data_IF_824861988693
#
_entry.id   IF_824861988693
#
_cell.length_a   1.000
_cell.length_b   1.000
_cell.length_c   1.000
_cell.angle_alpha   90.00
_cell.angle_beta   90.00
_cell.angle_gamma   90.00
#
_symmetry.space_group_name_H-M   'P 1'
#
loop_
_entity.id
_entity.type
_entity.pdbx_description
1 polymer ?
#
# COMPACT_ATOMS: atom_id res chain seq x y z
N UNK A 1 0.91 -16.96 39.03
CA UNK A 1 -0.44 -16.30 38.76
C UNK A 1 -0.84 -16.74 37.56
N UNK A 2 -2.32 -18.10 37.94
CA UNK A 2 -2.39 -19.08 37.26
C UNK A 2 -3.75 -18.50 36.73
N UNK A 3 -3.61 -18.85 35.19
CA UNK A 3 -5.10 -18.36 34.43
C UNK A 3 -6.09 -19.44 34.67
N UNK A 4 -7.42 -18.98 34.88
CA UNK A 4 -8.44 -20.15 35.06
C UNK A 4 -8.63 -20.34 33.15
N UNK A 5 -9.00 -21.64 33.05
CA UNK A 5 -9.25 -22.00 31.77
C UNK A 5 -10.78 -22.06 31.36
N UNK A 6 -11.02 -21.84 30.49
CA UNK A 6 -12.38 -21.87 30.14
C UNK A 6 -12.80 -23.36 29.89
N UNK A 7 -14.16 -23.41 31.45
CA UNK A 7 -14.65 -25.09 30.98
C UNK A 7 -15.64 -24.59 29.75
N UNK A 8 -15.44 -25.65 28.81
CA UNK A 8 -16.40 -25.47 27.56
C UNK A 8 -17.67 -26.06 28.44
N UNK A 9 -18.92 -25.65 28.02
CA UNK A 9 -20.22 -25.85 28.38
C UNK A 9 -20.64 -26.62 26.94
N UNK A 10 -20.43 -28.22 27.32
CA UNK A 10 -20.61 -29.22 26.54
C UNK A 10 -22.70 -28.71 26.55
N UNK A 11 -23.29 -28.28 25.55
CA UNK A 11 -24.24 -28.49 25.42
C UNK A 11 -24.63 -30.12 25.24
N UNK A 12 -25.27 -30.56 26.44
CA UNK A 12 -25.90 -31.81 26.44
C UNK A 12 -27.52 -31.79 25.69
N UNK A 13 -27.93 -32.04 24.26
CA UNK A 13 -28.75 -32.14 23.84
C UNK A 13 -29.69 -32.83 24.56
N UNK A 14 -30.61 -32.66 25.71
CA UNK A 14 -31.24 -33.77 26.12
C UNK A 14 -32.19 -34.17 24.80
N UNK A 15 -32.22 -35.41 24.58
CA UNK A 15 -32.71 -35.98 23.82
C UNK A 15 -34.31 -36.37 25.33
N UNK A 16 -35.28 -35.91 24.36
CA UNK A 16 -36.70 -36.15 25.08
C UNK A 16 -36.95 -37.55 24.83
N UNK A 17 -37.55 -37.99 25.89
CA UNK A 17 -37.45 -39.62 25.93
C UNK A 17 -38.84 -39.69 24.93
N UNK A 18 -38.23 -40.74 23.93
CA UNK A 18 -39.85 -41.11 23.22
C UNK A 18 -40.60 -42.03 23.45
N UNK A 19 -41.89 -41.53 23.74
CA UNK A 19 -42.99 -42.07 24.46
C UNK A 19 -43.27 -43.32 23.78
N UNK A 20 -42.43 -44.33 24.04
CA UNK A 20 -42.49 -45.75 23.76
C UNK A 20 -42.27 -46.96 24.92
N UNK A 21 -43.63 -47.67 24.44
CA UNK A 21 -43.89 -48.76 25.93
C UNK A 21 -44.85 -48.63 27.09
N UNK A 22 -45.94 -48.84 26.78
CA UNK A 22 -46.92 -49.04 27.52
C UNK A 22 -46.50 -50.73 27.90
N UNK A 23 -45.72 -50.61 29.11
CA UNK A 23 -45.59 -52.03 29.79
C UNK A 23 -46.19 -51.58 30.97
N UNK A 24 -47.54 -52.45 30.94
CA UNK A 24 -48.38 -52.42 31.96
C UNK A 24 -47.59 -52.97 33.28
N UNK A 25 -47.65 -52.39 34.43
CA UNK A 25 -46.66 -52.97 35.41
C UNK A 25 -48.38 -53.32 36.76
N UNK A 26 -48.63 -54.67 36.51
CA UNK A 26 -49.22 -55.13 37.46
C UNK A 26 -48.68 -54.95 38.98
N UNK A 27 -49.50 -53.84 39.61
CA UNK A 27 -49.25 -53.78 41.58
C UNK A 27 -49.02 -52.92 41.71
N UNK A 28 -49.59 -51.20 41.08
CA UNK A 28 -49.38 -49.99 41.35
C UNK A 28 -50.53 -50.48 42.72
N UNK A 29 -50.00 -50.40 44.20
CA UNK A 29 -50.68 -50.48 45.43
C UNK A 29 -51.69 -49.07 45.27
N UNK A 30 -52.81 -48.66 45.57
CA UNK A 30 -54.13 -48.00 45.40
C UNK A 30 -53.31 -46.49 46.59
N UNK A 31 -53.41 -45.12 45.30
CA UNK A 31 -53.11 -44.40 45.60
C UNK A 31 -54.06 -43.74 47.47
N UNK A 32 -53.05 -43.85 48.38
CA UNK A 32 -54.22 -43.66 49.13
C UNK A 32 -54.32 -42.10 49.65
N UNK A 33 -55.15 -41.78 50.20
CA UNK A 33 -55.94 -39.62 50.25
C UNK A 33 -54.58 -39.06 51.12
N UNK A 34 -53.44 -40.09 51.93
CA UNK A 34 -52.40 -39.51 52.80
C UNK A 34 -51.64 -39.19 51.51
N UNK A 35 -51.07 -39.97 50.55
CA UNK A 35 -50.59 -39.60 49.91
C UNK A 35 -50.34 -38.50 48.61
N UNK A 36 -51.56 -38.06 48.52
CA UNK A 36 -52.41 -36.96 47.97
C UNK A 36 -52.16 -36.07 48.76
N UNK A 37 -52.51 -35.90 50.32
CA UNK A 37 -51.86 -34.84 51.03
C UNK A 37 -50.37 -34.45 51.74
N UNK A 38 -49.54 -35.63 51.32
CA UNK A 38 -48.03 -35.55 51.27
C UNK A 38 -47.32 -34.65 50.12
N UNK A 39 -48.27 -35.47 48.41
CA UNK A 39 -47.77 -34.84 47.70
C UNK A 39 -48.06 -33.42 47.27
N UNK A 40 -49.75 -33.13 48.04
CA UNK A 40 -49.51 -31.50 48.03
C UNK A 40 -49.09 -30.60 48.99
N UNK A 41 -48.68 -31.19 49.92
CA UNK A 41 -48.14 -30.50 51.30
C UNK A 41 -46.55 -30.31 50.21
N UNK A 42 -45.71 -31.39 49.57
CA UNK A 42 -44.69 -30.86 49.30
C UNK A 42 -44.51 -29.77 47.70
N UNK A 43 -45.84 -30.02 47.17
CA UNK A 43 -45.65 -29.19 45.86
C UNK A 43 -45.78 -27.48 46.38
N UNK A 44 -46.96 -27.64 48.08
CA UNK A 44 -46.46 -26.36 48.84
C UNK A 44 -45.74 -25.56 49.28
N UNK A 45 -44.71 -26.33 49.53
CA UNK A 45 -43.54 -26.53 50.27
C UNK A 45 -42.74 -25.50 48.73
N UNK A 46 -42.21 -26.79 48.31
CA UNK A 46 -41.61 -26.40 46.52
C UNK A 46 -42.02 -24.69 46.19
N UNK A 47 -43.65 -24.91 46.02
CA UNK A 47 -43.73 -23.24 45.55
C UNK A 47 -43.17 -22.31 46.24
N UNK A 48 -43.33 -22.58 48.28
CA UNK A 48 -42.43 -21.41 48.65
C UNK A 48 -41.56 -20.80 48.30
N UNK A 49 -40.55 -22.44 48.43
CA UNK A 49 -39.13 -22.06 47.80
C UNK A 49 -39.02 -21.36 46.64
N UNK A 50 -39.92 -22.10 45.16
CA UNK A 50 -39.27 -21.19 44.14
C UNK A 50 -39.72 -19.65 44.01
N UNK A 51 -40.55 -19.23 45.03
CA UNK A 51 -40.98 -17.72 44.95
C UNK A 51 -39.82 -16.78 45.56
N UNK A 52 -38.62 -17.75 46.87
CA UNK A 52 -37.92 -17.24 47.57
C UNK A 52 -36.87 -17.18 46.59
N UNK A 53 -36.44 -18.08 45.63
CA UNK A 53 -35.27 -18.32 44.52
C UNK A 53 -36.03 -16.87 43.43
N UNK A 54 -37.06 -16.74 43.49
CA UNK A 54 -37.00 -15.76 42.11
C UNK A 54 -36.96 -14.31 43.15
N UNK A 55 -37.13 -13.87 44.23
CA UNK A 55 -36.69 -12.89 44.80
C UNK A 55 -35.50 -12.67 45.36
N UNK A 56 -34.82 -13.52 45.31
CA UNK A 56 -33.10 -13.64 45.40
C UNK A 56 -32.59 -13.66 43.72
N UNK A 57 -32.96 -13.83 43.23
CA UNK A 57 -32.74 -13.28 41.59
C UNK A 57 -33.09 -12.11 41.58
N UNK A 58 -34.43 -11.52 41.66
CA UNK A 58 -34.62 -9.74 41.50
C UNK A 58 -33.66 -8.88 42.27
N UNK A 59 -33.01 -9.47 43.33
CA UNK A 59 -32.13 -8.63 43.92
C UNK A 59 -31.13 -8.54 42.91
N UNK A 60 -30.22 -10.09 42.86
CA UNK A 60 -28.97 -10.16 41.89
C UNK A 60 -29.29 -9.32 40.80
N UNK A 61 -30.49 -9.26 39.74
CA UNK A 61 -30.24 -8.86 38.88
C UNK A 61 -30.55 -6.93 39.07
N UNK A 62 -31.24 -6.49 40.60
CA UNK A 62 -31.31 -5.01 41.06
C UNK A 62 -29.00 -4.39 41.14
N UNK A 63 -28.74 -5.71 41.56
CA UNK A 63 -27.14 -5.61 41.87
C UNK A 63 -26.13 -4.95 40.23
N UNK A 64 -26.76 -6.06 39.58
CA UNK A 64 -25.91 -6.22 38.08
C UNK A 64 -26.78 -4.54 37.51
N UNK A 65 -27.51 -4.19 37.74
CA UNK A 65 -28.13 -2.97 37.29
C UNK A 65 -27.42 -1.75 37.81
N UNK A 66 -27.11 -1.53 38.95
CA UNK A 66 -26.37 -0.69 39.50
C UNK A 66 -24.81 -0.93 39.71
N UNK A 67 -24.56 -1.69 39.27
CA UNK A 67 -22.83 -1.87 38.70
C UNK A 67 -22.84 -1.76 37.36
N UNK A 68 -23.67 -1.61 36.42
CA UNK A 68 -23.98 -1.17 35.26
C UNK A 68 -23.99 0.36 34.95
N UNK A 69 -24.76 0.61 35.53
CA UNK A 69 -24.86 2.64 35.84
C UNK A 69 -23.45 3.11 36.89
N UNK A 70 -22.77 1.97 37.86
CA UNK A 70 -21.93 2.85 38.52
C UNK A 70 -20.63 2.90 37.20
N UNK A 71 -20.48 1.87 36.43
CA UNK A 71 -19.74 1.64 35.23
C UNK A 71 -19.86 2.78 34.12
N UNK A 72 -20.85 2.96 33.81
CA UNK A 72 -21.51 3.82 33.26
C UNK A 72 -21.19 5.21 33.27
N UNK A 73 -21.56 5.58 34.96
CA UNK A 73 -21.38 6.99 35.58
C UNK A 73 -19.53 7.51 35.60
N UNK A 74 -19.44 6.53 35.97
CA UNK A 74 -17.94 6.60 36.16
C UNK A 74 -16.95 7.30 34.98
N UNK A 75 -16.72 8.35 35.20
CA UNK A 75 -16.23 9.04 34.00
C UNK A 75 -14.83 8.80 33.51
N UNK A 76 -15.13 8.74 32.51
CA UNK A 76 -13.88 7.90 31.45
C UNK A 76 -12.58 8.32 31.80
N UNK A 77 -12.17 8.19 32.83
CA UNK A 77 -10.43 8.43 33.50
C UNK A 77 -9.80 8.59 31.85
N UNK A 78 -9.14 9.40 31.45
CA UNK A 78 -8.54 9.81 30.06
C UNK A 78 -8.00 8.62 29.63
N UNK A 79 -8.50 7.43 29.03
CA UNK A 79 -7.83 6.30 28.15
C UNK A 79 -6.64 6.59 28.51
N UNK A 80 -5.52 5.57 29.04
CA UNK A 80 -3.90 6.16 28.27
C UNK A 80 -4.10 6.08 26.71
N UNK A 81 -2.92 6.47 26.19
CA UNK A 81 -3.50 6.61 24.91
C UNK A 81 -2.60 5.27 24.38
N UNK A 82 -4.04 4.28 23.47
CA UNK A 82 -3.38 3.30 23.07
C UNK A 82 -2.52 3.08 22.40
N UNK A 83 -1.49 2.16 22.90
CA UNK A 83 -0.28 2.46 22.41
C UNK A 83 -0.58 2.23 21.16
N UNK A 84 -0.18 3.22 20.10
CA UNK A 84 -0.25 3.67 19.02
C UNK A 84 0.38 2.15 18.10
N UNK A 85 -0.24 1.73 17.34
CA UNK A 85 -0.28 0.44 16.63
C UNK A 85 0.99 0.92 16.15
N UNK A 86 2.18 -0.14 16.14
CA UNK A 86 3.23 0.63 15.23
C UNK A 86 3.09 0.30 13.96
N UNK A 87 3.23 1.99 13.27
CA UNK A 87 2.89 2.42 11.92
C UNK A 87 3.09 1.70 10.82
N UNK A 88 4.86 1.13 11.06
CA UNK A 88 5.52 0.80 10.14
C UNK A 88 6.01 -0.75 10.26
N UNK A 89 6.02 -1.68 9.50
CA UNK A 89 6.31 -3.33 9.99
C UNK A 89 7.76 -2.94 9.54
N UNK A 90 8.89 -3.55 10.23
CA UNK A 90 10.21 -3.71 9.65
C UNK A 90 10.91 -4.13 8.47
N UNK A 91 11.02 -3.36 7.74
CA UNK A 91 11.63 -4.23 6.54
C UNK A 91 12.32 -5.36 6.47
N UNK A 92 13.11 -5.47 7.25
CA UNK A 92 13.62 -7.04 7.49
C UNK A 92 12.57 -8.18 7.72
N UNK A 93 11.36 -8.22 9.02
CA UNK A 93 10.34 -9.15 8.39
C UNK A 93 9.57 -8.83 7.17
N UNK A 94 9.38 -7.80 6.37
CA UNK A 94 8.75 -7.48 5.51
C UNK A 94 9.47 -8.62 4.35
N UNK A 95 10.90 -8.30 4.03
CA UNK A 95 11.20 -9.68 3.02
C UNK A 95 11.76 -10.79 3.67
N UNK A 96 11.53 -11.60 5.01
CA UNK A 96 11.61 -12.74 5.76
C UNK A 96 9.84 -13.06 5.13
N UNK A 97 9.42 -12.47 5.01
CA UNK A 97 7.71 -12.95 5.24
C UNK A 97 7.94 -13.27 3.54
N UNK A 98 8.38 -12.14 2.40
CA UNK A 98 8.62 -12.52 1.71
C UNK A 98 9.63 -13.75 0.58
N UNK A 99 10.39 -13.96 1.90
CA UNK A 99 11.41 -15.02 1.09
C UNK A 99 10.48 -16.90 1.98
N UNK A 100 10.20 -16.44 2.76
CA UNK A 100 9.45 -17.78 3.19
C UNK A 100 7.98 -18.07 2.42
N UNK A 101 7.49 -16.93 2.07
CA UNK A 101 6.73 -17.37 0.99
C UNK A 101 6.92 -17.91 -0.36
N UNK A 102 8.11 -17.35 -0.47
CA UNK A 102 8.86 -17.65 -2.28
C UNK A 102 9.12 -19.21 -1.68
N UNK A 103 9.69 -19.73 -0.81
CA UNK A 103 10.42 -20.98 -0.63
C UNK A 103 9.22 -22.22 -0.24
N UNK A 104 7.87 -21.54 -0.03
CA UNK A 104 6.46 -22.26 0.02
C UNK A 104 6.43 -22.75 -1.32
N UNK A 105 6.48 -23.79 -1.74
CA UNK A 105 5.88 -24.25 -3.39
C UNK A 105 4.44 -23.91 -3.76
N UNK A 106 4.08 -24.05 -4.96
CA UNK A 106 3.11 -23.48 -5.27
C UNK A 106 1.97 -23.70 -4.80
N UNK A 107 1.56 -25.09 -4.03
CA UNK A 107 0.55 -25.36 -3.31
C UNK A 107 0.49 -24.76 -2.02
N UNK A 108 1.69 -23.91 -1.64
CA UNK A 108 1.33 -23.33 -0.15
C UNK A 108 1.50 -21.66 -0.81
N UNK A 109 1.46 -21.21 -2.02
CA UNK A 109 1.78 -19.66 -1.90
C UNK A 109 0.31 -19.16 -1.93
N UNK A 110 0.01 -17.87 -1.57
CA UNK A 110 -0.94 -17.41 -1.56
C UNK A 110 -1.94 -16.93 -2.75
N UNK A 111 -3.32 -17.45 -2.89
CA UNK A 111 -3.88 -17.04 -4.53
C UNK A 111 -4.36 -15.92 -4.55
N UNK A 112 -3.94 -14.78 -5.35
CA UNK A 112 -4.35 -13.81 -5.83
C UNK A 112 -5.92 -12.90 -5.91
N UNK A 113 -6.54 -14.50 -6.28
CA UNK A 113 -8.24 -14.36 -6.44
C UNK A 113 -8.56 -14.64 -5.25
N UNK A 114 -8.41 -14.88 -4.13
CA UNK A 114 -9.43 -15.37 -3.20
C UNK A 114 -9.13 -14.14 -1.94
N UNK A 115 -9.95 -14.43 -1.22
CA UNK A 115 -9.73 -12.97 -0.07
C UNK A 115 -8.76 -13.88 1.06
N UNK A 116 -8.39 -12.89 2.06
CA UNK A 116 -7.40 -13.37 2.73
C UNK A 116 -8.41 -14.17 3.63
N UNK A 117 -9.40 -14.44 3.75
CA UNK A 117 -9.70 -15.20 4.63
C UNK A 117 -10.42 -16.43 4.54
N UNK A 118 -9.85 -16.91 2.99
CA UNK A 118 -10.32 -18.03 2.25
C UNK A 118 -9.63 -19.19 2.90
N UNK A 119 -9.95 -20.49 3.27
CA UNK A 119 -9.55 -21.12 4.18
C UNK A 119 -7.80 -22.10 3.31
N UNK A 120 -7.39 -21.34 2.10
CA UNK A 120 -6.30 -21.93 1.13
C UNK A 120 -5.29 -20.88 1.98
N UNK A 121 -5.93 -19.25 1.71
CA UNK A 121 -5.12 -18.29 2.39
C UNK A 121 -4.67 -18.31 3.53
N UNK A 122 -5.70 -18.93 4.75
CA UNK A 122 -5.34 -18.83 5.77
C UNK A 122 -4.37 -19.72 7.01
N UNK A 123 -4.65 -21.47 5.52
CA UNK A 123 -3.33 -22.49 6.11
C UNK A 123 -2.37 -21.88 5.66
N UNK A 124 -1.99 -21.05 4.59
CA UNK A 124 -0.53 -20.38 3.76
C UNK A 124 -0.31 -19.29 5.09
N UNK A 125 -1.47 -18.36 5.47
CA UNK A 125 -0.92 -17.81 6.64
C UNK A 125 -0.32 -18.32 7.71
N UNK A 126 -0.61 -19.53 8.15
CA UNK A 126 -0.63 -20.28 9.69
C UNK A 126 1.09 -20.82 9.49
N UNK A 127 1.53 -21.27 8.09
CA UNK A 127 3.01 -22.15 7.65
C UNK A 127 3.47 -20.75 7.50
N UNK A 128 3.57 -19.88 7.09
CA UNK A 128 4.28 -18.77 6.95
C UNK A 128 4.33 -18.13 8.81
N UNK A 129 3.30 -17.77 9.47
CA UNK A 129 3.62 -17.12 10.68
C UNK A 129 4.25 -18.05 11.52
N UNK A 130 4.29 -19.57 11.35
CA UNK A 130 4.89 -20.40 12.29
C UNK A 130 6.31 -20.37 12.07
N UNK A 131 6.82 -20.35 10.24
CA UNK A 131 8.23 -20.49 10.23
C UNK A 131 8.94 -19.25 10.56
N UNK A 132 8.10 -17.64 10.44
CA UNK A 132 8.75 -16.57 11.31
C UNK A 132 8.83 -16.17 12.58
N UNK A 133 8.04 -17.38 13.62
CA UNK A 133 7.82 -17.49 14.65
C UNK A 133 9.04 -18.27 15.23
N UNK A 134 9.10 -19.03 14.05
CA UNK A 134 10.49 -20.31 14.37
C UNK A 134 11.95 -19.87 14.50
N UNK A 135 11.88 -18.80 13.50
CA UNK A 135 12.87 -17.98 13.37
C UNK A 135 13.93 -17.07 14.40
N UNK A 136 15.39 -16.47 14.07
CA UNK A 136 16.03 -16.15 15.71
C UNK A 136 15.63 -15.08 15.74
N UNK A 137 14.98 -14.19 15.04
CA UNK A 137 14.73 -12.92 15.43
C UNK A 137 13.31 -12.89 15.64
N UNK A 138 13.20 -12.28 17.44
CA UNK A 138 11.56 -12.29 18.01
C UNK A 138 10.80 -10.87 17.18
N UNK A 139 10.11 -10.88 16.47
CA UNK A 139 9.11 -9.91 15.52
C UNK A 139 7.61 -9.72 16.74
N UNK A 140 7.26 -8.95 17.14
CA UNK A 140 5.63 -8.86 17.84
C UNK A 140 4.38 -8.91 16.79
N UNK A 141 3.31 -9.86 17.54
CA UNK A 141 2.58 -10.62 16.58
C UNK A 141 2.28 -9.83 15.77
N UNK A 142 1.81 -8.43 16.18
CA UNK A 142 1.08 -7.61 15.10
C UNK A 142 2.16 -7.28 14.00
N UNK A 143 3.44 -7.29 14.33
CA UNK A 143 3.40 -6.79 12.63
C UNK A 143 4.27 -7.99 12.15
N UNK A 144 4.21 -9.22 12.60
CA UNK A 144 3.97 -10.91 11.64
C UNK A 144 2.95 -10.78 10.85
N UNK A 145 1.82 -10.24 11.59
CA UNK A 145 0.05 -10.35 10.80
C UNK A 145 -0.10 -9.47 9.87
N UNK A 146 0.77 -8.38 10.11
CA UNK A 146 0.61 -7.08 9.18
C UNK A 146 1.50 -7.34 8.00
N UNK A 147 2.98 -7.76 8.05
CA UNK A 147 3.38 -8.09 7.00
C UNK A 147 3.08 -9.08 5.88
N UNK A 148 2.34 -10.45 6.71
CA UNK A 148 2.05 -11.19 5.67
C UNK A 148 0.57 -11.07 5.17
N UNK A 149 0.17 -9.72 5.83
CA UNK A 149 -1.22 -9.50 5.19
C UNK A 149 -0.67 -8.37 4.00
N UNK A 150 0.21 -7.64 4.17
CA UNK A 150 0.88 -6.89 3.37
C UNK A 150 1.65 -7.76 2.04
N UNK A 151 2.02 -9.14 2.45
CA UNK A 151 2.60 -9.73 1.53
C UNK A 151 1.31 -10.37 0.60
N UNK A 152 -0.06 -10.54 0.98
CA UNK A 152 -0.48 -11.19 0.48
C UNK A 152 -1.41 -9.77 -0.58
N UNK A 153 -1.69 -8.96 0.05
CA UNK A 153 -2.31 -7.38 -0.85
C UNK A 153 -1.57 -7.19 -2.08
N UNK A 154 -0.12 -7.53 -2.00
CA UNK A 154 0.89 -7.46 -2.89
C UNK A 154 0.44 -7.94 -3.87
N UNK A 155 0.73 -9.55 -3.87
CA UNK A 155 0.23 -10.28 -4.48
C UNK A 155 -1.02 -9.84 -5.69
N UNK A 156 -1.69 -9.87 -4.87
CA UNK A 156 -3.44 -9.87 -5.11
C UNK A 156 -3.48 -8.21 -6.14
N UNK A 157 -2.88 -7.61 -5.57
CA UNK A 157 -2.55 -6.46 -6.74
C UNK A 157 -1.19 -6.97 -7.99
N UNK A 158 -0.20 -7.53 -7.95
CA UNK A 158 0.32 -7.87 -8.54
C UNK A 158 -0.58 -8.72 -9.76
N UNK A 159 -1.64 -9.73 -9.32
CA UNK A 159 -2.00 -10.24 -10.25
C UNK A 159 -3.19 -10.01 -10.77
N UNK A 160 -4.11 -8.71 -10.12
CA UNK A 160 -5.05 -8.36 -10.76
C UNK A 160 -4.31 -7.13 -11.95
N UNK A 161 -3.08 -6.71 -11.41
CA UNK A 161 -2.30 -5.79 -12.73
C UNK A 161 -2.03 -6.88 -14.22
N UNK A 162 -1.46 -8.03 -13.89
CA UNK A 162 -1.53 -9.11 -14.80
C UNK A 162 -2.54 -9.58 -15.74
N UNK A 163 -3.78 -9.61 -14.71
CA UNK A 163 -4.70 -10.12 -15.58
C UNK A 163 -5.53 -8.74 -16.19
N UNK A 164 -5.19 -7.63 -16.13
CA UNK A 164 -5.71 -6.02 -16.76
C UNK A 164 -4.44 -6.27 -17.87
N UNK A 165 -3.04 -6.94 -18.23
CA UNK A 165 -2.77 -6.41 -19.12
C UNK A 165 -1.89 -5.32 -18.71
N UNK A 166 -1.90 -4.55 -17.64
CA UNK A 166 -1.22 -3.40 -16.93
C UNK A 166 0.33 -3.70 -16.67
N UNK A 167 1.02 -5.16 -16.61
CA UNK A 167 1.94 -4.94 -16.14
C UNK A 167 2.76 -4.43 -16.72
N UNK A 168 2.83 -4.29 -18.22
CA UNK A 168 4.09 -3.98 -19.46
C UNK A 168 3.53 -2.37 -19.30
N UNK A 169 2.24 -1.96 -18.91
CA UNK A 169 1.85 -0.61 -19.07
C UNK A 169 2.96 -0.06 -18.34
N UNK A 170 2.79 -0.39 -16.57
CA UNK A 170 2.98 -0.06 -15.62
C UNK A 170 4.95 -0.53 -15.46
N UNK A 171 5.56 -1.26 -16.49
CA UNK A 171 7.34 -1.23 -16.92
C UNK A 171 7.89 -0.40 -17.62
N UNK A 172 6.24 0.54 -17.91
CA UNK A 172 6.87 1.08 -19.53
C UNK A 172 6.63 2.76 -18.98
N UNK A 173 5.90 2.75 -18.08
CA UNK A 173 5.44 3.99 -17.34
C UNK A 173 6.84 4.01 -16.26
N UNK A 174 7.27 3.34 -15.68
CA UNK A 174 8.62 2.86 -14.39
C UNK A 174 9.22 3.56 -15.61
N UNK A 175 9.76 3.13 -16.45
CA UNK A 175 10.71 3.55 -17.33
C UNK A 175 10.77 4.73 -17.87
N UNK A 176 9.50 5.14 -18.24
CA UNK A 176 9.30 7.13 -18.56
C UNK A 176 9.54 7.79 -17.32
N UNK A 177 9.16 7.38 -16.26
CA UNK A 177 9.21 7.80 -14.70
C UNK A 177 10.95 8.12 -14.46
N UNK A 178 11.67 7.01 -14.52
CA UNK A 178 13.69 7.18 -14.63
C UNK A 178 13.66 8.58 -15.04
N UNK A 179 14.68 9.73 -14.48
CA UNK A 179 15.30 10.68 -14.56
C UNK A 179 15.66 11.13 -15.75
N UNK A 180 16.25 9.98 -16.34
CA UNK A 180 17.18 9.67 -17.49
C UNK A 180 16.14 9.44 -18.46
N UNK A 181 15.15 9.15 -18.63
CA UNK A 181 14.24 9.36 -19.30
C UNK A 181 13.36 10.40 -19.67
N UNK A 182 12.71 11.05 -18.23
CA UNK A 182 12.63 12.43 -18.33
C UNK A 182 13.41 13.47 -18.78
N UNK A 183 14.56 13.35 -18.87
CA UNK A 183 15.35 14.24 -19.13
C UNK A 183 15.92 14.35 -20.92
N UNK A 184 15.78 13.15 -21.50
CA UNK A 184 15.99 12.72 -22.58
C UNK A 184 14.77 13.26 -23.49
N UNK A 185 13.63 13.34 -22.80
CA UNK A 185 12.19 13.72 -23.15
C UNK A 185 11.98 14.98 -23.32
N UNK A 186 12.48 15.96 -22.29
CA UNK A 186 12.66 17.32 -22.12
C UNK A 186 13.57 17.74 -23.07
N UNK A 187 14.62 17.21 -23.77
CA UNK A 187 16.04 17.15 -24.21
C UNK A 187 15.34 17.53 -25.94
N UNK A 188 14.85 16.28 -26.36
CA UNK A 188 13.59 16.06 -27.34
C UNK A 188 12.51 16.97 -27.78
N UNK A 189 11.79 17.66 -26.74
CA UNK A 189 10.82 18.30 -27.07
C UNK A 189 11.58 19.75 -26.96
N UNK A 190 12.23 20.20 -26.14
CA UNK A 190 12.96 21.32 -26.51
C UNK A 190 14.09 21.35 -27.68
N UNK A 191 14.55 20.37 -28.48
CA UNK A 191 15.37 20.09 -29.31
C UNK A 191 13.97 20.82 -30.93
N UNK A 192 12.86 20.44 -30.47
CA UNK A 192 12.11 20.50 -31.70
C UNK A 192 11.68 21.91 -31.93
N UNK A 193 12.03 22.54 -31.07
CA UNK A 193 11.76 24.20 -31.26
C UNK A 193 12.67 25.09 -32.10
N UNK A 194 14.02 24.55 -32.00
CA UNK A 194 14.97 25.12 -32.22
C UNK A 194 16.16 24.64 -32.81
N UNK A 195 16.21 23.38 -32.86
CA UNK A 195 17.13 22.15 -33.78
C UNK A 195 16.97 22.71 -35.12
N UNK A 196 17.67 22.18 -35.81
CA UNK A 196 17.70 22.43 -37.66
C UNK A 196 16.79 20.88 -38.05
N UNK A 197 15.91 20.55 -38.80
CA UNK A 197 15.19 19.32 -38.91
C UNK A 197 16.37 18.03 -38.98
N UNK A 198 17.70 18.65 -39.62
CA UNK A 198 18.35 17.30 -39.85
C UNK A 198 19.21 16.67 -38.04
N UNK A 199 19.08 17.69 -37.45
CA UNK A 199 19.70 17.34 -36.09
C UNK A 199 18.44 16.62 -35.18
N UNK A 200 17.25 17.14 -35.66
CA UNK A 200 16.30 16.47 -35.01
C UNK A 200 15.46 15.45 -35.31
N UNK A 201 15.81 15.26 -36.63
CA UNK A 201 15.69 13.61 -36.85
C UNK A 201 17.02 12.99 -36.44
N UNK A 202 18.21 13.18 -36.45
CA UNK A 202 19.22 12.68 -35.79
C UNK A 202 19.38 12.24 -34.19
N UNK A 203 18.37 13.16 -33.32
CA UNK A 203 18.30 12.96 -32.13
C UNK A 203 16.70 12.12 -31.94
N UNK A 204 16.01 11.62 -32.69
CA UNK A 204 14.69 11.19 -32.76
C UNK A 204 15.45 10.04 -33.08
N UNK A 205 16.08 9.61 -33.82
CA UNK A 205 16.44 8.16 -34.69
C UNK A 205 17.35 7.75 -33.50
N UNK A 206 17.89 8.18 -33.02
CA UNK A 206 19.21 8.01 -31.63
C UNK A 206 18.13 7.60 -30.40
N UNK A 207 17.02 8.22 -30.32
CA UNK A 207 15.95 7.96 -29.49
C UNK A 207 15.49 6.65 -29.28
N UNK A 208 15.12 5.99 -31.27
CA UNK A 208 14.00 4.89 -31.45
C UNK A 208 15.26 3.61 -31.24
N UNK A 209 16.72 4.05 -31.66
CA UNK A 209 17.43 2.87 -31.62
C UNK A 209 17.25 1.99 -30.54
N UNK A 210 17.46 0.95 -30.36
CA UNK A 210 18.05 0.40 -29.01
C UNK A 210 19.18 -0.04 -29.18
N UNK A 211 20.34 0.38 -29.65
CA UNK A 211 21.46 0.37 -30.46
C UNK A 211 22.58 1.56 -29.07
N UNK A 212 22.36 0.89 -28.17
CA UNK A 212 23.58 1.25 -27.34
C UNK A 212 24.82 0.43 -27.53
N UNK A 213 24.57 -0.70 -28.25
CA UNK A 213 25.93 -1.05 -28.60
C UNK A 213 26.28 -1.05 -29.95
N UNK A 214 27.53 -1.14 -30.47
CA UNK A 214 28.15 -0.66 -31.76
C UNK A 214 27.78 -2.01 -32.66
N UNK A 215 26.86 -1.42 -33.47
CA UNK A 215 26.46 -2.72 -34.70
C UNK A 215 27.64 -2.14 -35.59
N UNK A 216 28.25 -3.70 -36.04
CA UNK A 216 29.43 -3.92 -36.32
C UNK A 216 28.31 -3.71 -37.79
N UNK A 217 28.63 -2.22 -38.72
CA UNK A 217 27.86 -2.17 -40.11
C UNK A 217 29.06 -2.66 -41.23
N UNK A 218 28.85 -3.53 -41.42
CA UNK A 218 29.84 -3.72 -43.23
C UNK A 218 29.12 -3.17 -43.92
N UNK A 219 29.77 -1.76 -44.45
CA UNK A 219 29.36 -1.06 -45.98
C UNK A 219 28.95 -2.22 -46.70
N UNK A 220 27.70 -1.97 -46.72
CA UNK A 220 27.93 -3.03 -48.14
C UNK A 220 27.86 -2.74 -50.01
N UNK A 221 28.72 -1.35 -49.87
CA UNK A 221 29.61 -1.00 -51.02
C UNK A 221 30.91 -1.19 -50.82
N UNK A 222 31.54 -1.36 -49.68
CA UNK A 222 32.79 -1.40 -49.31
C UNK A 222 33.60 -2.64 -49.68
N UNK A 223 34.50 -2.53 -51.21
CA UNK A 223 34.82 -3.48 -51.83
C UNK A 223 35.70 -4.71 -50.75
N UNK A 224 36.72 -4.12 -50.06
CA UNK A 224 37.33 -3.80 -49.28
C UNK A 224 37.00 -4.79 -48.26
N UNK A 225 35.95 -4.72 -47.93
CA UNK A 225 35.70 -5.09 -46.28
C UNK A 225 36.35 -4.59 -45.24
N UNK A 226 36.36 -3.51 -45.28
CA UNK A 226 37.38 -2.91 -44.12
C UNK A 226 36.09 -2.67 -43.30
N UNK A 227 36.41 -3.46 -41.89
CA UNK A 227 35.79 -2.92 -40.88
C UNK A 227 35.71 -1.70 -40.33
N UNK A 228 35.12 -1.04 -40.76
CA UNK A 228 34.79 0.31 -40.09
C UNK A 228 34.14 0.33 -38.59
N UNK A 229 34.57 0.50 -37.30
CA UNK A 229 33.98 0.37 -36.22
C UNK A 229 33.75 2.18 -36.34
N UNK A 230 32.65 2.23 -36.63
CA UNK A 230 31.90 3.79 -36.16
C UNK A 230 32.09 3.91 -34.59
N UNK A 231 31.90 5.33 -34.08
CA UNK A 231 31.90 5.36 -33.01
C UNK A 231 30.76 5.43 -32.40
N UNK A 232 30.23 4.70 -31.62
CA UNK A 232 28.41 4.25 -30.92
C UNK A 232 28.11 5.82 -31.00
N UNK A 233 26.70 5.66 -31.24
CA UNK A 233 26.27 7.14 -31.56
C UNK A 233 26.32 8.05 -30.46
N UNK A 234 26.18 7.85 -29.39
CA UNK A 234 26.28 8.39 -28.11
C UNK A 234 27.38 9.09 -27.85
N UNK A 235 28.71 8.77 -28.03
CA UNK A 235 29.52 9.27 -28.31
C UNK A 235 30.32 10.43 -29.78
N UNK A 236 28.60 10.65 -30.27
CA UNK A 236 29.47 11.10 -31.37
C UNK A 236 29.37 12.51 -30.73
N UNK A 237 30.61 13.34 -31.60
CA UNK A 237 30.85 15.02 -31.09
C UNK A 237 29.46 15.66 -31.47
N UNK A 238 28.88 15.05 -32.67
CA UNK A 238 27.67 16.06 -33.21
C UNK A 238 26.60 15.73 -32.19
N UNK A 239 26.38 14.37 -31.22
CA UNK A 239 25.56 14.45 -30.36
C UNK A 239 25.82 14.84 -28.67
N UNK A 240 27.03 15.21 -28.48
CA UNK A 240 27.41 16.12 -27.45
C UNK A 240 27.05 17.58 -27.90
N UNK A 241 27.05 17.83 -29.06
CA UNK A 241 26.70 19.27 -29.12
C UNK A 241 25.80 19.49 -29.05
N UNK A 242 24.59 18.71 -29.58
CA UNK A 242 22.96 18.73 -29.72
C UNK A 242 22.65 18.80 -28.25
N UNK A 243 23.41 17.82 -27.43
CA UNK A 243 22.88 17.17 -26.34
C UNK A 243 23.36 18.85 -25.18
N UNK A 244 24.29 19.42 -25.67
CA UNK A 244 24.82 21.03 -24.88
C UNK A 244 24.11 22.08 -25.21
N UNK A 245 23.61 22.03 -26.57
CA UNK A 245 22.36 23.06 -27.30
C UNK A 245 20.94 22.72 -26.55
N UNK A 246 20.50 21.96 -25.97
CA UNK A 246 19.14 21.26 -25.46
C UNK A 246 19.28 21.78 -23.91
N UNK A 247 20.22 21.61 -23.62
CA UNK A 247 20.83 21.29 -22.06
C UNK A 247 20.75 22.92 -21.89
N UNK A 248 21.39 23.83 -22.56
CA UNK A 248 21.75 25.55 -22.22
C UNK A 248 20.27 26.31 -22.00
N UNK A 249 19.38 25.34 -23.24
CA UNK A 249 18.07 25.77 -23.58
C UNK A 249 16.84 25.46 -22.42
N UNK A 250 16.92 24.03 -21.71
CA UNK A 250 16.61 23.63 -20.85
C UNK A 250 16.66 24.26 -19.15
N UNK A 251 17.96 25.10 -19.05
CA UNK A 251 18.60 25.44 -18.26
C UNK A 251 17.82 27.19 -18.07
N UNK A 252 17.62 27.69 -19.09
CA UNK A 252 17.40 28.62 -19.78
C UNK A 252 15.56 29.15 -19.09
N UNK A 253 14.75 28.05 -19.94
CA UNK A 253 13.70 27.21 -19.23
C UNK A 253 13.14 27.59 -18.03
N UNK A 254 13.99 26.82 -17.66
CA UNK A 254 13.95 25.99 -16.17
C UNK A 254 14.12 26.67 -14.80
N UNK A 255 15.11 27.78 -15.21
CA UNK A 255 15.53 29.41 -14.23
C UNK A 255 14.28 30.15 -14.28
N UNK A 256 13.53 30.14 -15.18
CA UNK A 256 12.62 30.67 -15.54
C UNK A 256 10.80 30.34 -14.44
N UNK A 257 10.96 28.75 -14.48
CA UNK A 257 10.18 27.90 -13.61
C UNK A 257 10.76 28.19 -12.06
N UNK A 258 10.84 28.72 -11.59
CA UNK A 258 10.79 29.29 -9.98
C UNK A 258 11.24 27.79 -9.31
N UNK A 259 12.45 27.82 -8.71
CA UNK A 259 12.84 27.25 -7.85
C UNK A 259 11.75 27.71 -6.84
N UNK A 260 11.41 26.74 -5.94
CA UNK A 260 10.32 27.17 -5.04
C UNK A 260 10.43 28.62 -4.34
N UNK A 261 10.12 29.50 -4.63
CA UNK A 261 10.21 31.05 -4.19
C UNK A 261 10.00 30.72 -2.49
N UNK A 262 10.96 30.26 -1.63
CA UNK A 262 11.20 29.91 -0.44
C UNK A 262 10.17 31.39 0.51
N UNK A 263 8.60 30.97 0.76
CA UNK A 263 8.05 32.43 0.71
C UNK A 263 9.47 33.00 2.20
N UNK A 264 9.64 34.41 1.60
CA UNK A 264 10.39 34.45 2.68
C UNK A 264 9.66 34.84 3.57
N UNK A 265 9.34 34.44 5.22
CA UNK A 265 8.86 34.32 6.09
C UNK A 265 9.56 35.41 6.76
N UNK A 266 9.17 36.96 6.73
CA UNK A 266 9.32 38.04 7.57
C UNK A 266 9.88 37.70 9.05
N UNK A 267 8.72 36.70 9.61
CA UNK A 267 8.61 36.19 11.06
C UNK A 267 9.42 34.97 10.75
N UNK A 268 10.34 35.43 12.03
CA UNK A 268 11.23 33.86 12.32
C UNK A 268 10.39 32.76 13.02
N UNK A 269 10.54 31.41 12.70
CA UNK A 269 10.03 30.50 13.28
C UNK A 269 9.80 30.59 14.60
N UNK A 270 8.94 30.33 15.59
CA UNK A 270 8.61 29.87 16.71
C UNK A 270 9.37 28.95 17.49
N UNK A 271 9.68 27.46 16.91
CA UNK A 271 10.13 26.85 16.85
C UNK A 271 11.87 27.22 17.61
N UNK A 272 12.00 26.27 18.79
CA UNK A 272 13.38 26.70 19.28
C UNK A 272 14.15 25.71 18.27
N UNK A 273 16.00 26.82 17.76
CA UNK A 273 16.80 26.59 16.88
C UNK A 273 17.09 24.49 17.27
N UNK A 274 17.07 23.95 16.21
CA UNK A 274 18.12 22.85 15.90
C UNK A 274 19.65 23.14 16.69
N UNK A 275 19.92 22.03 17.63
CA UNK A 275 21.59 22.72 18.45
C UNK A 275 22.98 22.48 17.20
N UNK A 276 22.56 21.71 16.23
CA UNK A 276 23.40 21.30 15.32
C UNK A 276 23.80 21.88 14.12
N UNK A 277 22.92 23.08 13.49
CA UNK A 277 23.06 24.03 12.85
C UNK A 277 23.96 25.63 12.69
N UNK A 278 24.77 25.38 12.36
CA UNK A 278 26.27 26.28 11.98
C UNK A 278 25.89 27.51 11.40
N UNK A 279 26.12 28.76 12.05
CA UNK A 279 25.72 29.69 12.53
C UNK A 279 26.85 30.59 10.73
N UNK A 280 27.18 29.76 10.31
CA UNK A 280 27.74 30.12 8.53
C UNK A 280 26.64 30.19 7.73
N UNK A 281 25.53 29.67 7.93
CA UNK A 281 24.25 29.67 7.10
C UNK A 281 23.16 30.64 7.58
N UNK A 282 23.72 31.81 7.88
CA UNK A 282 23.50 33.05 8.74
C UNK A 282 23.92 34.44 8.12
N UNK A 283 24.15 34.59 6.77
CA UNK A 283 24.72 36.20 6.22
C UNK A 283 23.62 37.36 7.30
N UNK A 284 24.64 37.88 7.91
CA UNK A 284 23.96 39.23 9.00
C UNK A 284 23.70 40.47 7.33
N UNK A 285 21.99 40.24 7.85
CA UNK A 285 21.63 41.66 6.78
C UNK A 285 22.09 42.44 6.98
N UNK A 286 23.11 43.11 7.51
CA UNK A 286 23.45 44.45 7.50
C UNK A 286 24.69 45.01 6.84
N UNK A 287 24.29 45.45 5.21
CA UNK A 287 24.97 47.05 5.69
C UNK A 287 24.73 47.44 3.81
N UNK A 288 23.42 47.71 3.56
CA UNK A 288 22.85 48.91 2.75
C UNK A 288 23.28 50.32 2.52
N UNK A 289 24.14 50.56 2.06
CA UNK A 289 25.17 51.37 2.44
C UNK A 289 25.73 51.92 1.17
N UNK A 290 25.10 53.11 0.45
CA UNK A 290 26.40 54.22 -0.25
C UNK A 290 26.17 53.82 -1.88
N UNK A 291 25.84 54.55 -2.36
CA UNK A 291 26.18 55.36 -3.84
C UNK A 291 27.43 55.52 -4.42
N UNK A 292 27.64 54.45 -5.22
CA UNK A 292 29.18 55.13 -6.33
C UNK A 292 28.74 54.58 -7.80
N UNK A 293 28.40 55.43 -8.61
CA UNK A 293 29.10 56.41 -9.72
C UNK A 293 30.06 56.01 -10.68
N UNK A 294 29.27 55.66 -11.58
CA UNK A 294 29.62 55.14 -13.00
C UNK A 294 31.35 55.11 -13.08
N UNK A 295 32.65 54.20 -13.37
CA UNK A 295 33.53 54.13 -13.92
C UNK A 295 33.82 53.04 -14.77
N UNK A 296 33.82 53.74 -16.08
CA UNK A 296 34.51 53.18 -17.06
C UNK A 296 36.09 52.64 -16.92
N UNK A 297 36.21 51.95 -17.12
CA UNK A 297 37.61 51.04 -17.14
C UNK A 297 37.98 49.83 -17.80
N UNK A 298 38.21 50.00 -18.94
CA UNK A 298 39.56 49.15 -19.96
C UNK A 298 40.71 48.85 -19.45
N UNK A 299 41.16 47.71 -19.52
CA UNK A 299 42.57 46.92 -19.02
C UNK A 299 42.51 45.67 -18.99
N UNK A 300 42.48 44.58 -19.46
CA UNK A 300 43.89 44.40 -19.57
C UNK A 300 44.40 43.03 -18.59
N UNK A 301 44.74 41.86 -19.41
CA UNK A 301 45.72 40.48 -18.77
C UNK A 301 45.44 39.76 -18.00
N UNK A 302 44.60 38.58 -18.49
CA UNK A 302 45.11 37.60 -17.61
C UNK A 302 45.27 36.33 -18.99
N UNK A 303 47.01 36.20 -18.45
CA UNK A 303 47.82 34.97 -19.21
C UNK A 303 47.38 33.22 -18.92
N UNK A 304 47.18 32.41 -20.02
CA UNK A 304 47.33 31.38 -20.13
C UNK A 304 47.74 30.96 -18.48
N UNK A 305 47.37 29.18 -18.28
CA UNK A 305 48.39 28.32 -18.24
C UNK A 305 48.22 27.22 -19.04
N UNK A 306 48.97 27.05 -19.80
CA UNK A 306 49.23 25.38 -20.63
C UNK A 306 50.25 24.85 -19.59
N UNK A 307 49.66 23.37 -20.09
CA UNK A 307 51.11 22.10 -19.31
C UNK A 307 49.95 21.35 -18.14
N UNK A 308 49.55 20.78 -18.67
CA UNK A 308 49.36 19.27 -18.13
C UNK A 308 50.09 17.78 -18.93
N UNK A 309 51.07 18.36 -19.70
CA UNK A 309 51.67 16.65 -20.10
C UNK A 309 51.25 15.67 -18.81
N UNK A 310 51.23 14.58 -18.73
CA UNK A 310 51.10 13.21 -18.32
C UNK A 310 50.43 12.13 -18.82
N UNK A 311 51.09 11.90 -19.59
CA UNK A 311 51.87 10.56 -19.70
C UNK A 311 50.76 9.19 -19.66
N UNK A 312 51.82 8.26 -20.72
CA UNK A 312 51.29 6.70 -20.59
C UNK A 312 51.91 6.18 -19.82
N UNK A 313 50.95 5.11 -19.77
CA UNK A 313 51.18 3.66 -19.03
C UNK A 313 49.74 2.71 -19.43
N UNK A 314 49.98 1.63 -19.95
CA UNK A 314 48.97 0.33 -19.10
C UNK A 314 47.84 0.00 -19.97
N UNK A 315 47.88 -0.89 -21.20
CA UNK A 315 47.77 -2.45 -21.00
C UNK A 315 46.95 -2.44 -19.62
N UNK A 316 45.76 -3.40 -19.84
CA UNK A 316 44.91 -4.10 -18.50
C UNK A 316 44.01 -5.09 -19.88
N UNK A 317 44.21 -5.90 -20.31
CA UNK A 317 43.52 -7.03 -20.58
C UNK A 317 42.52 -7.52 -19.68
N UNK A 318 41.52 -7.24 -19.80
CA UNK A 318 40.78 -8.18 -18.87
C UNK A 318 39.20 -8.69 -18.91
N UNK A 319 39.49 -10.09 -19.65
CA UNK A 319 38.35 -10.91 -20.19
C UNK A 319 37.42 -11.17 -18.90
N UNK A 320 36.24 -10.05 -18.48
CA UNK A 320 35.37 -10.48 -17.60
C UNK A 320 33.82 -10.95 -18.14
N UNK A 321 33.38 -12.30 -18.04
CA UNK A 321 32.25 -12.63 -18.72
C UNK A 321 31.14 -12.39 -17.29
N UNK A 322 30.92 -11.47 -17.13
CA UNK A 322 29.90 -11.20 -16.25
C UNK A 322 28.66 -11.41 -16.57
N UNK A 323 28.24 -12.63 -16.53
CA UNK A 323 26.66 -13.02 -16.57
C UNK A 323 26.32 -12.55 -15.60
N UNK A 324 25.53 -10.72 -15.40
CA UNK A 324 24.39 -10.57 -14.38
C UNK A 324 23.31 -10.30 -14.69
N UNK A 325 22.60 -11.13 -14.44
CA UNK A 325 20.96 -11.13 -14.28
C UNK A 325 20.43 -10.46 -13.36
N UNK A 326 20.60 -9.34 -13.74
CA UNK A 326 20.42 -8.05 -12.73
C UNK A 326 18.46 -8.09 -12.48
N UNK A 327 17.77 -8.65 -12.20
CA UNK A 327 16.73 -8.80 -11.78
C UNK A 327 16.57 -7.34 -10.63
N UNK A 328 16.07 -6.70 -11.48
CA UNK A 328 15.79 -4.79 -10.84
C UNK A 328 14.53 -5.21 -9.96
N UNK A 329 14.49 -4.96 -8.23
CA UNK A 329 14.15 -5.03 -7.58
C UNK A 329 13.53 -3.80 -7.46
N UNK A 330 12.44 -2.70 -8.12
CA UNK A 330 11.96 -1.80 -8.14
C UNK A 330 10.70 -1.51 -6.67
N UNK A 331 11.30 -1.68 -5.70
CA UNK A 331 10.23 -1.11 -4.32
C UNK A 331 9.76 -0.19 -4.34
N UNK A 332 8.85 -0.01 -5.61
CA UNK A 332 7.67 1.14 -5.63
C UNK A 332 6.86 0.98 -4.50
N UNK A 333 7.41 1.27 -3.15
CA UNK A 333 5.77 2.03 -2.29
C UNK A 333 5.17 3.23 -2.39
N UNK A 334 4.36 2.78 -2.94
CA UNK A 334 3.06 3.52 -3.59
C UNK A 334 2.29 3.94 -2.45
N UNK A 335 2.09 5.09 -2.45
CA UNK A 335 1.55 5.25 -1.02
C UNK A 335 0.26 6.08 -2.04
N UNK A 336 -0.71 5.17 -1.73
CA UNK A 336 -2.16 5.35 -2.21
C UNK A 336 -3.07 6.06 -1.17
N UNK A 337 -3.25 7.39 -1.30
CA UNK A 337 -4.28 7.81 -0.75
C UNK A 337 -5.76 7.18 -1.40
N UNK A 338 -6.45 6.58 -0.50
CA UNK A 338 -7.81 6.22 -0.98
C UNK A 338 -9.00 7.72 -0.49
N UNK A 339 -9.33 8.22 -1.88
CA UNK A 339 -10.89 8.78 -1.99
C UNK A 339 -11.73 8.02 -1.76
N UNK A 340 -12.31 7.61 -0.68
CA UNK A 340 -13.81 7.25 -0.13
C UNK A 340 -14.44 8.29 -0.85
N UNK A 341 -15.07 7.88 -2.14
CA UNK A 341 -16.33 8.68 -2.30
C UNK A 341 -17.71 7.77 -1.60
N UNK A 342 -18.15 8.34 -0.23
CA UNK A 342 -19.71 8.01 0.22
C UNK A 342 -20.97 8.44 -1.02
N UNK A 343 -21.26 7.45 -1.83
CA UNK A 343 -22.27 7.74 -2.34
C UNK A 343 -23.69 7.79 -1.39
N UNK A 344 -24.61 8.36 -0.67
CA UNK A 344 -25.16 8.61 -0.25
C UNK A 344 -26.54 8.20 -1.03
N UNK A 345 -27.08 7.31 -1.06
CA UNK A 345 -28.59 6.89 -1.45
C UNK A 345 -29.42 6.88 -0.76
N UNK A 346 -30.03 8.08 -0.35
CA UNK A 346 -31.17 8.07 0.27
C UNK A 346 -32.48 8.60 -1.27
N UNK A 347 -33.61 8.61 -0.45
CA UNK A 347 -34.81 9.09 -0.94
C UNK A 347 -35.51 7.86 -1.65
N UNK A 348 -36.64 7.27 -1.41
CA UNK A 348 -38.01 7.53 -1.45
C UNK A 348 -38.46 6.59 -2.45
N UNK A 349 -39.75 5.59 -1.56
CA UNK A 349 -41.09 6.34 -0.88
C UNK A 349 -42.13 6.98 -1.63
N UNK A 350 -42.53 6.00 -2.47
CA UNK A 350 -43.58 6.09 -3.32
C UNK A 350 -44.58 5.23 -3.87
N UNK A 351 -45.47 4.70 -3.13
CA UNK A 351 -46.89 4.45 -3.01
C UNK A 351 -47.87 4.81 -3.57
N UNK A 352 -48.32 4.07 -4.70
CA UNK A 352 -49.39 4.17 -5.66
C UNK A 352 -50.29 3.45 -6.07
N UNK A 353 -51.56 3.98 -6.00
CA UNK A 353 -52.78 3.11 -5.89
C UNK A 353 -53.98 2.93 -7.49
N UNK A 354 -54.50 2.30 -7.50
CA UNK A 354 -55.98 2.23 -8.06
C UNK A 354 -55.44 1.33 -9.32
N UNK A 355 -56.05 0.23 -9.11
CA UNK A 355 -57.54 -0.60 -9.72
C UNK A 355 -57.60 0.40 -10.82
N UNK A 356 -58.07 0.07 -12.04
CA UNK A 356 -59.36 0.41 -13.07
C UNK A 356 -60.01 -1.00 -13.70
N UNK A 357 -60.95 -1.32 -13.19
CA UNK A 357 -61.67 -2.22 -13.81
C UNK A 357 -62.07 -1.68 -14.78
N UNK A 358 -62.19 -1.81 -16.09
CA UNK A 358 -63.36 -1.24 -17.29
C UNK A 358 -63.48 -2.24 -18.47
N UNK A 359 -64.24 -2.98 -18.08
CA UNK A 359 -65.04 -3.78 -18.85
C UNK A 359 -66.84 -2.86 -19.47
N UNK A 360 -66.90 -2.87 -20.36
CA UNK A 360 -68.28 -2.45 -21.59
C UNK A 360 -67.44 -2.61 -22.99
N UNK A 361 -68.06 -3.68 -23.76
CA UNK A 361 -69.06 -4.35 -24.48
C UNK A 361 -70.23 -2.98 -25.07
N UNK A 362 -70.80 -3.38 -26.18
CA UNK A 362 -71.61 -3.02 -26.85
C UNK A 362 -71.27 -1.41 -27.67
N UNK A 363 -71.52 -1.58 -29.37
CA UNK A 363 -72.39 -2.29 -30.18
C UNK A 363 -72.53 -1.39 -31.19
N UNK A 364 -72.46 -1.65 -32.12
CA UNK A 364 -73.39 -1.11 -33.56
C UNK A 364 -74.37 0.21 -33.63
N UNK A 365 -74.20 0.77 -34.90
CA UNK A 365 -75.48 1.00 -36.04
C UNK A 365 -75.67 2.91 -35.90
N UNK A 366 -75.37 3.19 -37.25
CA UNK A 366 -76.18 3.39 -38.09
C UNK A 366 -75.99 3.89 -39.20
N UNK A 367 -76.34 3.15 -40.59
CA UNK A 367 -76.87 3.80 -41.40
C UNK A 367 -76.07 4.75 -42.26
#
# INVERSE_FOLDING_TARGET
MSRPTPTSRRRRRRLLPSPSGSIASPGAEPVTMDDIWRAVSKIRKDQKELAREVERNRESQGEIIDLLKELKDRPAAPAPPLPSTPKKVPNELALEVKRIHKALGEEHQFRGNELFTSDHNQSTYQVIRREVLDGPVEYRQSHIKKAIRNCHENLRRADKNRRLGLAEKKKTDSKKLKRKHRLKDDRIEVGRTFLSPRDRQFLEGISKAPLLMSDEDTDPEDPDHTWLVKQPAWRSERLNGILKLCQAKLDKTKASRQCHRRKMTTTPSPRPRPPSVASCYLLPEDEEGGDQEAGQGAGEGREDPDDREDQDAREGQGDGEGQGDGEGQGDGEGQGDGEESSESGSESGSESSSEDEGESDNGSVSV
#
